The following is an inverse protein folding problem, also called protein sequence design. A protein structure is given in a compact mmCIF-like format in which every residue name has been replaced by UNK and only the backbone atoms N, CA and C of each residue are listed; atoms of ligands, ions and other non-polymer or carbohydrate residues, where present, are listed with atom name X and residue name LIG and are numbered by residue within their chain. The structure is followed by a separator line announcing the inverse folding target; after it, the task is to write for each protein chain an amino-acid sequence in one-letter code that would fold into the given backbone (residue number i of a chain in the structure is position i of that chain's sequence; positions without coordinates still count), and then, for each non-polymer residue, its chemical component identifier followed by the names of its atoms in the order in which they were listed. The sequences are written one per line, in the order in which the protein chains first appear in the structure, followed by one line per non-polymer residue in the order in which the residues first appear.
data_IF_325313517489
#
_entry.id   IF_325313517489
#
_cell.length_a   1.000
_cell.length_b   1.000
_cell.length_c   1.000
_cell.angle_alpha   90.00
_cell.angle_beta   90.00
_cell.angle_gamma   90.00
#
_symmetry.space_group_name_H-M   'P 1'
#
loop_
_entity.id
_entity.type
_entity.pdbx_description
1 polymer ?
#
# COMPACT_ATOMS: atom_id res chain seq x y z
N UNK A 1 -4.39 40.63 3.83
CA UNK A 1 -4.83 39.46 4.28
C UNK A 1 -5.25 38.13 3.45
N UNK A 2 -4.38 36.88 3.34
CA UNK A 2 -4.43 35.73 2.48
C UNK A 2 -5.74 35.02 3.25
N UNK A 3 -6.46 34.91 2.47
CA UNK A 3 -7.38 33.86 2.41
C UNK A 3 -6.84 32.57 2.72
N UNK A 4 -6.75 32.00 3.96
CA UNK A 4 -6.84 30.58 4.23
C UNK A 4 -7.52 30.16 4.23
N UNK A 5 -7.94 29.34 2.65
CA UNK A 5 -8.62 28.08 1.93
C UNK A 5 -8.95 27.25 2.88
N UNK A 6 -9.82 26.36 3.47
CA UNK A 6 -10.25 25.28 4.36
C UNK A 6 -9.15 24.35 3.70
N UNK A 7 -8.54 24.07 5.02
CA UNK A 7 -7.54 23.00 4.64
C UNK A 7 -7.00 22.56 3.35
N UNK A 8 -5.86 22.41 2.56
CA UNK A 8 -5.30 21.69 1.72
C UNK A 8 -4.91 20.63 2.03
N UNK A 9 -5.89 19.38 1.77
CA UNK A 9 -5.53 18.02 1.70
C UNK A 9 -5.11 17.37 0.61
N UNK A 10 -3.46 17.23 0.61
CA UNK A 10 -2.80 16.72 -0.60
C UNK A 10 -4.15 15.45 -1.13
N UNK A 11 -4.19 15.75 -2.40
CA UNK A 11 -4.64 15.00 -3.47
C UNK A 11 -3.74 13.27 -3.65
N UNK A 12 -4.10 12.18 -2.81
CA UNK A 12 -3.88 11.18 -2.82
C UNK A 12 -5.08 10.41 -3.48
N UNK A 13 -5.06 9.31 -4.90
CA UNK A 13 -5.12 8.48 -5.55
C UNK A 13 -4.29 7.11 -5.23
N UNK A 14 -5.73 6.51 -5.07
CA UNK A 14 -5.34 4.75 -4.84
C UNK A 14 -6.19 4.01 -6.31
N UNK A 15 -5.48 3.96 -6.90
CA UNK A 15 -5.49 2.84 -7.96
C UNK A 15 -5.50 1.45 -8.27
N UNK A 16 -6.44 0.65 -8.69
CA UNK A 16 -6.97 -1.02 -8.62
C UNK A 16 -6.72 -1.10 -9.54
N UNK A 17 -5.98 -1.81 -10.56
CA UNK A 17 -5.80 -2.36 -11.85
C UNK A 17 -5.84 -4.23 -12.23
N UNK A 18 -6.81 -4.44 -12.65
CA UNK A 18 -7.47 -5.46 -12.63
C UNK A 18 -7.96 -6.21 -12.33
N UNK A 19 -8.25 -7.50 -12.34
CA UNK A 19 -9.26 -8.11 -11.24
C UNK A 19 -8.88 -7.72 -9.59
N UNK A 20 -8.15 -8.19 -9.68
CA UNK A 20 -7.37 -7.84 -7.67
C UNK A 20 -7.59 -6.35 -7.74
N UNK A 21 -7.12 -6.23 -8.09
CA UNK A 21 -6.86 -4.43 -7.46
C UNK A 21 -8.11 -3.69 -7.75
N UNK A 22 -9.31 -4.15 -8.71
CA UNK A 22 -10.76 -3.85 -8.77
C UNK A 22 -11.54 -4.35 -7.21
N UNK A 23 -11.12 -5.24 -7.25
CA UNK A 23 -11.64 -5.89 -5.69
C UNK A 23 -11.22 -5.42 -4.72
N UNK A 24 -9.91 -4.93 -4.55
CA UNK A 24 -9.17 -4.35 -3.40
C UNK A 24 -10.01 -2.75 -3.29
N UNK A 25 -9.93 -2.63 -4.18
CA UNK A 25 -10.78 -1.19 -4.62
C UNK A 25 -12.37 -0.96 -3.76
N UNK A 26 -13.09 -1.87 -4.49
CA UNK A 26 -14.43 -2.21 -4.21
C UNK A 26 -14.00 -2.80 -2.07
N UNK A 27 -13.31 -3.39 -1.87
CA UNK A 27 -12.87 -3.71 -0.19
C UNK A 27 -12.71 -2.10 0.26
N UNK A 28 -11.67 -1.77 -0.21
CA UNK A 28 -10.84 -0.15 0.71
C UNK A 28 -12.33 0.58 0.45
N UNK A 29 -13.20 0.87 -0.21
CA UNK A 29 -14.59 1.49 -0.57
C UNK A 29 -15.65 1.64 0.48
N UNK A 30 -15.23 0.46 1.73
CA UNK A 30 -16.10 -0.16 2.48
C UNK A 30 -15.81 0.27 3.75
N UNK A 31 -14.76 1.07 3.80
CA UNK A 31 -13.74 0.88 4.72
C UNK A 31 -13.68 2.55 5.54
N UNK A 32 -13.84 3.20 6.25
CA UNK A 32 -13.61 4.57 7.03
C UNK A 32 -12.19 5.40 6.68
N UNK A 33 -12.87 6.37 6.04
CA UNK A 33 -12.30 7.24 5.36
C UNK A 33 -11.82 7.01 4.16
N UNK A 34 -12.33 6.31 3.43
CA UNK A 34 -12.21 6.11 2.37
C UNK A 34 -12.36 6.78 1.02
N UNK A 35 -13.77 7.98 1.44
CA UNK A 35 -14.17 9.06 1.03
C UNK A 35 -13.10 10.33 0.76
N UNK A 36 -12.06 10.09 1.50
CA UNK A 36 -10.86 10.81 1.00
C UNK A 36 -10.05 10.54 0.63
N UNK A 37 -10.13 9.45 0.11
CA UNK A 37 -9.07 9.21 -1.30
C UNK A 37 -9.96 9.11 -2.50
N UNK A 38 -9.19 9.57 -3.57
CA UNK A 38 -9.14 9.57 -5.07
C UNK A 38 -9.25 8.16 -5.48
N UNK A 39 -10.18 6.94 -5.22
CA UNK A 39 -10.06 5.30 -5.47
C UNK A 39 -10.82 5.12 -7.24
N UNK A 40 -9.77 4.73 -7.58
CA UNK A 40 -9.94 4.72 -9.12
C UNK A 40 -9.99 2.74 -9.45
N UNK A 41 -10.84 2.25 -9.99
CA UNK A 41 -10.79 1.36 -10.09
C UNK A 41 -10.69 1.28 -12.20
N UNK A 42 -9.30 0.41 -12.38
CA UNK A 42 -9.30 0.27 -13.65
C UNK A 42 -8.77 -0.87 -14.18
N UNK A 43 -9.86 -1.31 -15.38
CA UNK A 43 -9.61 -3.35 -15.90
C UNK A 43 -9.68 -2.98 -17.34
N UNK A 44 -8.87 -3.82 -18.14
CA UNK A 44 -9.54 -4.47 -19.33
C UNK A 44 -10.93 -4.94 -19.13
N UNK A 45 -11.35 -5.17 -18.45
CA UNK A 45 -12.50 -6.67 -18.36
C UNK A 45 -13.96 -5.58 -18.45
N UNK A 46 -14.62 -5.05 -19.25
CA UNK A 46 -15.31 -4.28 -19.11
C UNK A 46 -16.53 -4.52 -17.94
N UNK A 47 -17.20 -5.68 -18.11
CA UNK A 47 -17.94 -6.44 -17.32
C UNK A 47 -17.42 -6.69 -15.81
N UNK A 48 -16.11 -6.88 -15.26
CA UNK A 48 -16.01 -6.74 -13.79
C UNK A 48 -15.42 -5.04 -13.86
N UNK A 49 -15.16 -4.63 -14.28
CA UNK A 49 -15.00 -2.96 -13.97
C UNK A 49 -16.79 -2.19 -13.79
N UNK A 50 -17.81 -2.70 -14.50
CA UNK A 50 -19.19 -2.42 -14.31
C UNK A 50 -19.37 -2.50 -12.88
N UNK A 51 -18.80 -4.03 -12.63
CA UNK A 51 -19.63 -4.24 -10.66
C UNK A 51 -18.40 -3.39 -9.97
N UNK A 52 -17.95 -3.11 -10.10
CA UNK A 52 -16.87 -2.28 -9.46
C UNK A 52 -17.99 -1.14 -8.66
N UNK A 53 -18.05 -0.82 -7.41
CA UNK A 53 -18.24 0.20 -6.59
C UNK A 53 -17.59 1.86 -6.61
N UNK A 54 -16.16 1.70 -7.50
CA UNK A 54 -15.81 2.80 -7.42
C UNK A 54 -16.29 4.15 -8.28
N UNK A 55 -16.62 4.91 -7.68
CA UNK A 55 -16.88 6.63 -8.75
C UNK A 55 -15.96 6.34 -9.62
N UNK A 56 -14.94 6.33 -10.08
CA UNK A 56 -14.16 6.67 -11.33
C UNK A 56 -13.54 5.35 -11.71
N UNK A 57 -14.17 4.69 -12.98
CA UNK A 57 -13.84 3.74 -13.40
C UNK A 57 -13.12 3.75 -15.17
N UNK A 58 -12.39 3.67 -14.75
CA UNK A 58 -11.27 3.12 -16.69
C UNK A 58 -11.12 1.69 -16.84
N UNK A 59 -11.70 2.46 -18.44
CA UNK A 59 -11.91 1.00 -19.38
C UNK A 59 -10.29 0.98 -19.93
N UNK A 60 -9.87 0.21 -20.03
CA UNK A 60 -8.57 -0.10 -20.56
C UNK A 60 -8.49 -1.24 -22.22
N UNK A 61 -7.86 0.14 -22.79
CA UNK A 61 -8.47 -0.48 -24.06
C UNK A 61 -9.96 -0.39 -24.52
N UNK A 62 -10.30 -1.07 -26.09
CA UNK A 62 -11.30 -0.95 -26.46
C UNK A 62 -12.34 -2.23 -26.62
N UNK A 63 -11.38 -3.33 -26.45
CA UNK A 63 -12.49 -4.30 -26.56
C UNK A 63 -13.24 -4.61 -25.35
N UNK A 64 -13.44 -4.66 -24.21
CA UNK A 64 -14.04 -4.88 -22.66
C UNK A 64 -14.19 -5.97 -22.30
N UNK A 65 -13.00 -6.75 -23.69
CA UNK A 65 -12.82 -8.31 -22.91
C UNK A 65 -11.89 -9.36 -22.29
N UNK A 66 -11.35 -8.38 -21.81
CA UNK A 66 -10.09 -8.36 -20.82
C UNK A 66 -9.11 -8.78 -21.63
N UNK A 67 -7.40 -8.93 -20.82
CA UNK A 67 -6.42 -9.22 -21.00
C UNK A 67 -6.05 -10.55 -21.76
N UNK A 68 -6.99 -11.54 -21.54
CA UNK A 68 -6.70 -13.06 -21.78
C UNK A 68 -5.64 -13.37 -21.42
N UNK A 69 -5.08 -13.39 -19.89
CA UNK A 69 -3.97 -13.51 -19.28
C UNK A 69 -2.45 -13.05 -19.69
N UNK A 70 -2.95 -12.27 -20.87
CA UNK A 70 -1.57 -11.66 -21.53
C UNK A 70 -1.21 -10.84 -21.22
N UNK A 71 -0.10 -10.33 -20.67
CA UNK A 71 0.63 -9.24 -19.90
C UNK A 71 1.08 -8.24 -21.47
N UNK A 72 1.29 -8.64 -22.67
CA UNK A 72 1.35 -8.10 -23.66
C UNK A 72 0.10 -6.87 -23.95
N UNK A 73 -1.02 -7.64 -24.16
CA UNK A 73 -2.59 -7.16 -24.00
C UNK A 73 -2.49 -6.17 -23.01
N UNK A 74 -2.74 -6.46 -22.23
CA UNK A 74 -2.84 -5.40 -20.86
C UNK A 74 -1.71 -4.31 -21.16
N UNK A 75 -0.60 -4.37 -21.58
CA UNK A 75 -0.02 -3.26 -21.73
C UNK A 75 -0.16 -2.99 -23.11
N UNK A 76 -0.80 -3.01 -24.16
CA UNK A 76 -1.52 -2.79 -25.19
C UNK A 76 -2.37 -1.62 -24.96
N UNK A 77 -3.63 -2.41 -24.17
CA UNK A 77 -4.82 -1.68 -23.96
C UNK A 77 -4.38 -0.67 -22.84
N UNK A 78 -2.94 -0.36 -21.93
CA UNK A 78 -2.99 0.44 -21.12
C UNK A 78 -2.24 1.89 -22.10
N UNK A 79 -1.31 1.45 -22.82
CA UNK A 79 -0.61 2.07 -23.74
C UNK A 79 -1.83 3.54 -24.76
N UNK A 80 -3.05 2.31 -25.21
CA UNK A 80 -3.70 3.25 -25.90
C UNK A 80 -4.47 3.99 -25.21
N UNK A 81 -5.10 3.62 -24.20
CA UNK A 81 -5.77 4.20 -23.08
C UNK A 81 -4.93 5.35 -22.11
N UNK A 82 -4.06 5.97 -22.80
CA UNK A 82 -3.10 7.36 -22.23
C UNK A 82 -3.58 8.33 -21.53
N UNK A 83 -3.74 9.26 -22.82
CA UNK A 83 -4.77 10.20 -22.20
C UNK A 83 -6.13 9.70 -21.07
N UNK A 84 -6.95 8.93 -21.14
CA UNK A 84 -7.51 8.51 -20.07
C UNK A 84 -7.40 8.14 -18.57
N UNK A 85 -5.84 7.59 -18.95
CA UNK A 85 -4.75 7.65 -17.27
C UNK A 85 -4.24 9.03 -17.16
N UNK A 86 -3.86 9.40 -17.69
CA UNK A 86 -3.65 11.23 -17.51
C UNK A 86 -5.26 11.90 -16.74
N UNK A 87 -6.34 11.88 -17.67
CA UNK A 87 -7.23 12.59 -17.27
C UNK A 87 -8.15 11.82 -15.92
N UNK A 88 -7.77 10.50 -15.56
CA UNK A 88 -7.89 10.10 -13.94
C UNK A 88 -6.83 10.35 -12.98
N UNK A 89 -5.60 10.58 -13.21
CA UNK A 89 -4.66 10.79 -12.22
C UNK A 89 -4.41 12.72 -12.62
N UNK A 90 -5.32 13.98 -13.02
CA UNK A 90 -5.69 14.76 -12.73
C UNK A 90 -5.16 15.41 -11.62
N UNK A 91 -4.34 15.90 -11.18
CA UNK A 91 -4.65 16.92 -10.02
C UNK A 91 -4.14 15.96 -8.21
N UNK A 92 -3.76 14.86 -8.76
CA UNK A 92 -3.18 13.78 -8.05
C UNK A 92 -2.13 14.00 -7.52
N UNK A 93 -1.43 14.43 -6.22
CA UNK A 93 -0.10 14.29 -5.75
C UNK A 93 0.76 13.41 -5.18
N UNK A 94 -0.25 12.11 -5.20
CA UNK A 94 0.56 10.91 -5.16
C UNK A 94 -0.35 9.75 -5.45
N UNK A 95 0.32 8.86 -5.85
CA UNK A 95 -0.40 7.78 -6.64
C UNK A 95 0.19 6.12 -6.10
N UNK A 96 -1.68 5.17 -5.12
CA UNK A 96 -1.13 3.97 -4.59
C UNK A 96 -1.14 3.55 -5.55
N UNK A 97 -0.84 2.76 -6.27
CA UNK A 97 -0.99 1.47 -7.38
C UNK A 97 -1.17 0.20 -6.52
N UNK A 98 -2.14 -0.47 -6.58
CA UNK A 98 -2.36 -1.50 -6.35
C UNK A 98 -2.63 -2.85 -7.27
N UNK A 99 -2.16 -4.18 -7.28
CA UNK A 99 -2.76 -5.02 -8.12
C UNK A 99 -1.77 -6.32 -7.75
N UNK A 100 -2.79 -7.57 -8.57
CA UNK A 100 -2.15 -9.14 -8.59
C UNK A 100 -1.00 -8.90 -9.87
N UNK A 101 -0.27 -9.51 -9.51
CA UNK A 101 1.06 -9.70 -10.71
C UNK A 101 0.38 -11.15 -10.83
N UNK A 102 0.98 -11.70 -12.37
CA UNK A 102 0.98 -12.90 -13.08
C UNK A 102 -0.38 -12.84 -14.30
N UNK A 103 -1.28 -12.30 -13.84
CA UNK A 103 -2.14 -12.11 -15.14
C UNK A 103 -2.09 -11.22 -16.42
N UNK A 104 -2.66 -10.79 -16.92
CA UNK A 104 -2.33 -10.11 -18.33
C UNK A 104 -2.99 -8.36 -17.60
N UNK A 105 -3.67 -8.19 -17.21
CA UNK A 105 -4.10 -6.81 -16.94
C UNK A 105 -2.96 -6.11 -16.07
N UNK A 106 -3.25 -6.14 -14.72
CA UNK A 106 -2.41 -5.91 -13.86
C UNK A 106 -1.25 -6.03 -13.80
N UNK A 107 -0.43 -7.48 -15.02
CA UNK A 107 0.81 -7.25 -14.53
C UNK A 107 1.16 -5.88 -16.30
N UNK A 108 0.39 -6.49 -17.17
CA UNK A 108 0.68 -5.40 -17.88
C UNK A 108 0.87 -3.79 -18.20
N UNK A 109 -0.09 -3.72 -17.48
CA UNK A 109 -1.07 -2.19 -17.46
C UNK A 109 -0.24 -1.47 -16.41
N UNK A 110 0.40 -2.38 -15.36
CA UNK A 110 0.52 -0.96 -13.97
C UNK A 110 1.86 -0.74 -14.16
N UNK A 111 2.66 -1.22 -14.79
CA UNK A 111 3.54 -0.22 -16.10
C UNK A 111 3.65 0.96 -16.31
N UNK A 112 2.67 0.82 -16.72
CA UNK A 112 2.15 1.94 -18.27
C UNK A 112 1.74 2.64 -17.50
N UNK A 113 0.93 2.88 -16.56
CA UNK A 113 0.06 3.54 -15.65
C UNK A 113 1.41 4.30 -14.75
N UNK A 114 1.90 3.38 -14.40
CA UNK A 114 3.09 4.48 -13.23
C UNK A 114 4.31 5.27 -14.05
N UNK A 115 4.24 4.59 -14.64
CA UNK A 115 5.40 5.65 -16.26
C UNK A 115 4.76 6.91 -16.74
N UNK A 116 2.84 6.87 -16.73
CA UNK A 116 2.18 7.94 -17.03
C UNK A 116 2.44 8.97 -15.86
N UNK A 117 2.11 8.33 -14.76
CA UNK A 117 2.33 9.02 -13.59
C UNK A 117 3.42 9.87 -13.46
N UNK A 118 4.53 8.81 -13.44
CA UNK A 118 5.68 9.66 -12.81
C UNK A 118 6.01 11.26 -14.28
N UNK A 119 5.40 10.62 -15.11
CA UNK A 119 5.93 12.16 -16.32
C UNK A 119 4.94 12.99 -16.10
N UNK A 120 3.77 12.74 -15.29
CA UNK A 120 2.98 14.07 -14.63
C UNK A 120 3.37 14.58 -13.28
N UNK A 121 4.43 14.12 -13.07
CA UNK A 121 5.50 14.59 -12.04
C UNK A 121 4.75 14.21 -10.66
N UNK A 122 4.15 12.71 -10.31
CA UNK A 122 3.45 12.31 -9.48
C UNK A 122 4.22 10.91 -9.18
N UNK A 123 4.34 11.16 -7.28
CA UNK A 123 5.70 10.12 -7.02
C UNK A 123 4.41 8.43 -7.00
N UNK A 124 4.80 7.09 -7.24
CA UNK A 124 4.14 5.86 -7.02
C UNK A 124 4.47 5.33 -6.28
N UNK A 125 3.86 4.89 -5.64
CA UNK A 125 4.51 3.42 -4.84
C UNK A 125 3.42 2.36 -5.42
N UNK A 126 4.07 0.97 -5.76
CA UNK A 126 3.13 0.02 -5.84
C UNK A 126 2.88 -1.39 -5.02
N UNK A 127 1.77 -1.43 -4.30
CA UNK A 127 1.83 -2.56 -3.64
C UNK A 127 1.23 -3.86 -4.69
N UNK A 128 1.64 -5.06 -4.33
CA UNK A 128 1.53 -6.05 -5.27
C UNK A 128 1.36 -7.42 -4.99
N UNK A 129 0.37 -8.06 -5.21
CA UNK A 129 0.61 -9.72 -4.76
C UNK A 129 1.23 -10.19 -6.13
N UNK A 130 1.99 -11.44 -5.72
CA UNK A 130 2.32 -12.29 -6.52
C UNK A 130 1.40 -13.56 -6.03
N UNK A 131 1.38 -14.41 -7.32
CA UNK A 131 0.49 -15.55 -7.38
C UNK A 131 0.99 -16.60 -6.62
N UNK A 132 0.09 -18.05 -6.36
CA UNK A 132 0.15 -18.91 -5.68
C UNK A 132 1.03 -19.19 -6.09
N UNK A 133 2.57 -19.82 -5.75
CA UNK A 133 3.49 -20.90 -6.47
C UNK A 133 2.56 -22.23 -7.49
N UNK A 134 1.16 -22.37 -6.99
CA UNK A 134 0.40 -23.51 -7.51
C UNK A 134 -0.18 -22.66 -9.36
N UNK A 135 -0.45 -21.61 -8.87
CA UNK A 135 -0.70 -21.02 -10.60
C UNK A 135 0.18 -21.19 -11.83
N UNK A 136 1.73 -21.31 -11.08
CA UNK A 136 1.97 -21.13 -12.69
C UNK A 136 2.91 -19.73 -13.43
N UNK A 137 2.19 -18.74 -12.49
CA UNK A 137 2.19 -17.46 -13.05
C UNK A 137 4.05 -16.81 -12.45
N UNK A 138 4.86 -17.23 -11.83
CA UNK A 138 5.08 -16.61 -10.66
C UNK A 138 6.75 -15.91 -12.45
N UNK A 139 6.86 -16.73 -13.12
CA UNK A 139 7.58 -16.22 -14.40
C UNK A 139 7.08 -14.71 -14.91
N UNK A 140 5.77 -15.02 -14.70
CA UNK A 140 5.24 -13.26 -15.61
C UNK A 140 5.35 -12.33 -14.61
N UNK A 141 4.87 -12.45 -13.27
CA UNK A 141 4.57 -11.75 -11.98
C UNK A 141 6.17 -11.52 -12.05
N UNK A 142 7.37 -11.77 -11.75
CA UNK A 142 8.61 -11.61 -11.76
C UNK A 142 8.91 -10.62 -12.43
N UNK A 143 8.70 -10.51 -14.04
CA UNK A 143 8.85 -10.06 -15.13
C UNK A 143 8.16 -8.24 -15.26
N UNK A 144 6.65 -8.49 -14.64
CA UNK A 144 6.08 -7.27 -14.35
C UNK A 144 6.50 -6.47 -13.22
N UNK A 145 6.91 -7.76 -12.07
CA UNK A 145 7.60 -6.66 -11.23
C UNK A 145 8.87 -5.63 -11.26
N UNK A 146 9.70 -6.03 -11.94
CA UNK A 146 11.07 -5.77 -12.92
C UNK A 146 10.62 -4.35 -13.58
N UNK A 147 9.62 -4.41 -13.99
CA UNK A 147 8.77 -3.36 -15.14
C UNK A 147 8.43 -2.50 -14.30
N UNK A 148 7.83 -2.97 -13.08
CA UNK A 148 7.21 -1.76 -12.21
C UNK A 148 8.49 -1.14 -11.37
N UNK A 149 9.08 -1.76 -11.02
CA UNK A 149 9.96 -1.14 -10.12
C UNK A 149 11.03 -0.01 -10.92
N UNK A 150 10.97 0.02 -12.42
CA UNK A 150 11.71 0.94 -13.13
C UNK A 150 10.64 2.07 -13.22
N UNK A 151 9.45 2.34 -12.77
CA UNK A 151 8.72 3.52 -12.71
C UNK A 151 7.81 3.54 -11.83
N UNK A 152 8.45 3.56 -10.61
CA UNK A 152 7.60 3.60 -9.03
C UNK A 152 9.00 4.31 -8.36
N UNK A 153 8.76 4.59 -7.32
CA UNK A 153 9.59 5.19 -6.18
C UNK A 153 10.10 3.72 -5.17
N UNK A 154 8.97 3.05 -5.00
CA UNK A 154 8.84 1.62 -4.12
C UNK A 154 7.70 0.79 -4.48
N UNK A 155 8.41 -0.15 -4.28
CA UNK A 155 7.35 -1.40 -4.23
C UNK A 155 7.45 -2.19 -3.38
N UNK A 156 6.17 -2.77 -3.04
CA UNK A 156 5.73 -3.28 -1.93
C UNK A 156 5.04 -4.85 -2.01
N UNK A 157 6.07 -6.05 -2.45
CA UNK A 157 5.47 -6.97 -2.87
C UNK A 157 4.88 -8.20 -2.07
N UNK A 158 3.89 -8.70 -1.91
CA UNK A 158 2.95 -9.47 -1.11
C UNK A 158 2.88 -11.03 -1.44
N UNK A 159 3.25 -11.79 -0.92
CA UNK A 159 3.50 -13.08 -1.65
C UNK A 159 2.23 -14.09 -0.91
N UNK A 160 1.02 -14.37 -1.72
CA UNK A 160 -0.27 -15.40 -1.57
C UNK A 160 0.13 -16.63 -0.85
N UNK A 161 1.78 -17.04 -1.31
CA UNK A 161 1.84 -18.20 -0.34
C UNK A 161 2.77 -18.11 1.11
N UNK A 162 2.87 -16.58 1.39
CA UNK A 162 3.28 -16.48 3.03
C UNK A 162 1.93 -16.08 3.41
N UNK A 163 0.75 -15.83 2.81
CA UNK A 163 -0.35 -15.62 3.88
C UNK A 163 -1.11 -17.38 3.87
N UNK A 164 -0.85 -17.85 2.76
CA UNK A 164 -1.46 -19.58 2.92
C UNK A 164 -0.57 -20.09 4.13
N UNK A 165 0.38 -20.01 4.22
CA UNK A 165 1.18 -20.42 5.41
C UNK A 165 0.98 -20.12 6.78
N UNK A 166 0.46 -18.97 6.83
CA UNK A 166 -0.50 -18.38 8.28
C UNK A 166 -1.80 -18.61 8.25
N UNK A 167 -2.51 -19.06 7.22
CA UNK A 167 -3.98 -19.38 7.59
C UNK A 167 -4.10 -21.00 8.13
N UNK A 168 -3.04 -21.59 7.46
CA UNK A 168 -2.95 -23.22 7.74
C UNK A 168 -3.37 -23.51 6.23
N UNK A 169 -3.34 -25.30 6.18
CA UNK A 169 -3.38 -26.08 4.62
C UNK A 169 -5.01 -25.60 4.50
N UNK A 170 -6.03 -25.70 5.82
CA UNK A 170 -7.32 -26.35 5.31
C UNK A 170 -7.90 -24.99 5.10
N UNK A 171 -7.55 -23.54 5.18
CA UNK A 171 -8.17 -22.05 5.22
C UNK A 171 -8.66 -22.11 3.66
N UNK A 172 -10.29 -21.32 3.39
CA UNK A 172 -10.85 -21.11 2.25
C UNK A 172 -9.99 -19.75 1.87
N UNK A 173 -10.34 -19.90 0.25
CA UNK A 173 -9.29 -18.94 -0.51
C UNK A 173 -9.88 -17.63 -0.25
N UNK A 174 -11.04 -17.66 -0.05
CA UNK A 174 -11.98 -16.36 0.45
C UNK A 174 -11.56 -15.57 1.29
N UNK A 175 -11.41 -16.53 2.75
CA UNK A 175 -10.75 -16.16 4.26
C UNK A 175 -9.34 -15.56 3.71
N UNK A 176 -8.52 -15.70 2.62
CA UNK A 176 -7.49 -16.00 2.45
C UNK A 176 -7.20 -14.39 1.47
N UNK A 177 -8.30 -14.50 0.56
CA UNK A 177 -8.35 -13.40 0.05
C UNK A 177 -8.72 -11.97 1.61
N UNK A 178 -9.42 -11.96 2.00
CA UNK A 178 -10.05 -11.18 2.86
C UNK A 178 -8.86 -11.03 3.84
N UNK A 179 -8.09 -11.67 3.92
CA UNK A 179 -6.95 -11.50 5.55
C UNK A 179 -5.71 -10.81 4.58
N UNK A 180 -5.77 -10.82 3.00
CA UNK A 180 -4.49 -10.17 2.25
C UNK A 180 -4.95 -8.46 1.63
N UNK A 181 -6.20 -8.83 1.58
CA UNK A 181 -7.16 -7.14 1.22
C UNK A 181 -6.84 -6.66 2.63
N UNK A 182 -7.56 -6.79 3.51
CA UNK A 182 -7.34 -5.68 4.70
C UNK A 182 -5.75 -5.63 5.08
N UNK A 183 -4.42 -6.61 4.60
CA UNK A 183 -3.46 -6.15 4.70
C UNK A 183 -2.90 -5.14 3.86
N UNK A 184 -3.50 -5.30 2.85
CA UNK A 184 -3.41 -3.77 1.72
C UNK A 184 -3.66 -3.05 2.36
N UNK A 185 -5.57 -2.77 2.77
CA UNK A 185 -5.83 -1.40 3.22
C UNK A 185 -5.21 -0.95 4.30
N UNK A 186 -4.52 -2.17 5.40
CA UNK A 186 -3.72 -1.54 6.31
C UNK A 186 -2.35 -0.90 5.78
N UNK A 187 -2.02 -1.33 4.70
CA UNK A 187 -0.71 -0.49 4.06
C UNK A 187 -0.94 0.98 3.37
N UNK A 188 -1.96 0.65 2.96
CA UNK A 188 -2.49 2.10 2.40
C UNK A 188 -3.05 2.95 3.43
N UNK A 189 -3.18 2.65 4.40
CA UNK A 189 -3.55 3.39 5.78
C UNK A 189 -1.92 3.86 6.08
N UNK A 190 -0.96 3.20 6.21
CA UNK A 190 0.01 3.35 6.48
C UNK A 190 0.28 4.79 5.88
N UNK A 191 0.53 4.57 4.61
CA UNK A 191 0.89 5.76 3.53
C UNK A 191 -0.24 7.08 3.80
N UNK A 192 -1.11 6.80 3.87
CA UNK A 192 -2.03 8.24 3.96
C UNK A 192 -2.25 8.73 5.06
N UNK A 193 -2.86 7.75 6.21
CA UNK A 193 -2.82 8.58 7.50
C UNK A 193 -1.92 9.46 8.25
N UNK A 194 -0.29 9.00 7.76
CA UNK A 194 0.81 10.34 7.88
C UNK A 194 0.64 11.48 7.42
N UNK A 195 -0.53 11.49 6.38
CA UNK A 195 -0.34 12.99 5.56
C UNK A 195 -2.12 13.31 5.75
N UNK A 196 -2.88 12.85 6.05
CA UNK A 196 -4.60 13.05 5.91
C UNK A 196 -5.10 13.37 7.49
N UNK A 197 -4.38 12.80 8.45
CA UNK A 197 -4.90 12.43 9.79
C UNK A 197 -4.04 14.23 10.25
N UNK A 198 -5.37 15.15 10.96
CA UNK A 198 -5.07 16.18 11.54
C UNK A 198 -4.51 16.52 12.65
N UNK A 199 -4.14 15.49 13.75
CA UNK A 199 -3.92 15.65 15.15
C UNK A 199 -1.78 14.84 15.16
N UNK A 200 -1.36 14.96 13.63
CA UNK A 200 -0.09 14.42 13.72
C UNK A 200 0.75 15.44 13.58
N UNK A 201 1.93 15.54 14.40
CA UNK A 201 2.83 16.17 14.47
C UNK A 201 3.70 16.15 13.32
N UNK A 202 3.85 15.84 12.10
CA UNK A 202 4.43 15.26 10.77
C UNK A 202 3.67 15.02 9.76
N UNK A 203 2.18 16.39 9.30
CA UNK A 203 1.45 16.29 8.62
C UNK A 203 2.41 17.07 7.18
N UNK A 204 2.81 16.48 6.73
CA UNK A 204 3.69 16.50 5.32
C UNK A 204 3.47 15.30 4.27
N UNK A 205 3.38 15.58 3.45
CA UNK A 205 3.22 14.78 2.41
C UNK A 205 5.10 14.78 1.63
N UNK A 206 5.75 15.92 1.68
CA UNK A 206 7.28 15.69 1.17
C UNK A 206 7.58 14.93 1.97
N UNK A 207 7.47 14.85 3.59
CA UNK A 207 8.12 13.91 4.34
C UNK A 207 8.03 12.41 3.81
N UNK A 208 6.93 12.20 3.20
CA UNK A 208 6.28 10.93 3.25
C UNK A 208 7.28 10.09 1.81
N UNK A 209 7.37 11.22 1.13
CA UNK A 209 7.94 11.61 -0.49
C UNK A 209 9.10 11.51 -0.65
N UNK A 210 9.96 11.93 0.11
CA UNK A 210 11.21 12.20 0.72
C UNK A 210 11.37 10.40 1.20
N UNK A 211 11.21 10.06 1.76
CA UNK A 211 11.22 8.52 2.78
C UNK A 211 10.70 7.54 1.52
N UNK A 212 10.11 7.91 0.64
CA UNK A 212 10.07 6.86 -0.70
C UNK A 212 10.86 6.89 -1.62
N UNK A 213 11.77 8.25 -1.77
CA UNK A 213 12.29 8.59 -3.18
C UNK A 213 13.67 7.36 -3.34
N UNK A 214 13.16 6.28 -3.82
CA UNK A 214 14.35 5.43 -4.37
C UNK A 214 14.86 4.40 -2.87
N UNK A 215 13.31 4.47 -2.56
CA UNK A 215 13.23 3.51 -1.32
C UNK A 215 13.41 2.03 -1.55
N UNK A 216 13.42 1.72 -3.25
CA UNK A 216 13.23 0.14 -4.01
C UNK A 216 12.21 -0.25 -3.68
N UNK A 217 12.23 -1.69 -2.52
CA UNK A 217 11.53 -2.85 -2.32
C UNK A 217 11.09 -2.76 -0.68
N UNK A 218 10.04 -2.51 -0.60
CA UNK A 218 9.40 -2.66 0.60
C UNK A 218 9.48 -3.43 1.07
N UNK A 219 9.49 -4.10 2.46
CA UNK A 219 8.74 -4.86 3.73
C UNK A 219 7.93 -4.52 4.75
N UNK A 220 6.62 -5.32 4.54
CA UNK A 220 6.12 -4.99 5.99
C UNK A 220 5.16 -5.80 6.90
N UNK A 221 5.67 -5.00 8.23
CA UNK A 221 4.94 -6.18 9.11
C UNK A 221 3.77 -5.55 10.18
N UNK A 222 2.98 -6.36 10.48
CA UNK A 222 1.86 -5.68 11.53
C UNK A 222 1.98 -6.50 12.82
N UNK A 223 1.99 -5.58 13.74
CA UNK A 223 1.82 -6.55 15.60
C UNK A 223 0.68 -5.77 15.85
N UNK A 224 0.09 -6.67 16.77
CA UNK A 224 -1.33 -6.61 17.32
C UNK A 224 -1.54 -6.81 18.96
N UNK A 225 -2.15 -5.84 19.87
CA UNK A 225 -2.52 -6.14 20.37
C UNK A 225 -3.82 -6.25 21.17
N UNK A 226 -4.21 -6.83 22.29
CA UNK A 226 -5.57 -6.76 22.31
C UNK A 226 -6.00 -6.26 24.09
N UNK A 227 -7.49 -5.92 24.79
CA UNK A 227 -7.49 -5.67 25.96
C UNK A 227 -6.74 -4.90 26.29
N UNK A 228 -6.59 -4.37 27.63
CA UNK A 228 -5.88 -3.85 28.93
C UNK A 228 -4.21 -3.68 28.64
N UNK A 229 -4.04 -5.32 28.09
CA UNK A 229 -2.84 -5.68 28.32
C UNK A 229 -2.18 -5.48 26.55
N UNK A 230 -2.70 -4.98 25.79
CA UNK A 230 -2.03 -4.28 24.22
C UNK A 230 -1.17 -3.73 24.08
N UNK A 231 -0.70 -2.92 24.78
CA UNK A 231 0.44 -2.23 24.75
C UNK A 231 1.78 -3.33 24.98
N UNK A 232 1.45 -4.11 25.94
CA UNK A 232 2.63 -5.33 26.77
C UNK A 232 2.59 -5.93 25.78
N UNK A 233 1.56 -6.53 25.15
CA UNK A 233 1.77 -7.75 23.95
C UNK A 233 2.30 -7.26 23.04
N UNK A 234 2.39 -6.15 22.38
CA UNK A 234 3.30 -5.24 21.63
C UNK A 234 4.18 -4.84 21.92
N UNK A 235 5.02 -4.60 22.67
CA UNK A 235 5.68 -4.07 23.45
C UNK A 235 6.73 -6.17 24.20
N UNK A 236 6.20 -7.04 24.34
CA UNK A 236 6.70 -8.34 24.18
C UNK A 236 7.25 -8.40 23.06
N UNK A 237 6.22 -8.35 21.82
CA UNK A 237 6.90 -8.91 20.85
C UNK A 237 7.68 -7.84 19.75
N UNK A 238 7.95 -6.72 20.21
CA UNK A 238 9.10 -6.19 19.83
C UNK A 238 10.20 -6.23 20.36
N UNK A 239 10.41 -6.61 21.88
CA UNK A 239 11.56 -6.75 22.42
C UNK A 239 11.85 -8.61 22.31
N UNK A 240 11.19 -9.72 21.43
CA UNK A 240 11.37 -11.03 21.43
C UNK A 240 12.62 -11.34 20.63
N UNK A 241 13.99 -11.20 21.48
CA UNK A 241 14.90 -11.42 20.53
C UNK A 241 15.11 -12.55 19.38
N UNK A 242 15.29 -11.78 18.29
CA UNK A 242 16.12 -13.45 17.22
C UNK A 242 13.98 -13.06 16.60
N UNK A 243 13.48 -12.34 16.82
CA UNK A 243 11.74 -12.10 16.41
C UNK A 243 11.84 -11.59 15.05
N UNK A 244 11.23 -12.07 13.97
CA UNK A 244 11.12 -11.14 12.73
C UNK A 244 10.75 -9.54 12.33
N UNK A 245 10.01 -9.28 13.76
CA UNK A 245 10.48 -7.87 13.80
C UNK A 245 11.53 -6.86 14.01
N UNK A 246 12.15 -7.46 15.38
CA UNK A 246 13.28 -6.83 15.37
C UNK A 246 14.34 -7.26 14.50
N UNK A 247 14.65 -8.87 13.67
CA UNK A 247 15.44 -8.71 12.70
C UNK A 247 14.98 -7.74 11.07
N UNK A 248 14.01 -7.63 11.44
CA UNK A 248 13.46 -6.17 10.10
C UNK A 248 13.84 -5.41 10.27
N UNK A 249 13.97 -4.79 11.56
CA UNK A 249 14.09 -3.41 12.08
C UNK A 249 16.19 -3.13 12.13
N UNK A 250 16.12 -4.61 12.52
CA UNK A 250 17.80 -3.78 12.69
C UNK A 250 18.97 -3.80 10.94
N UNK A 251 18.30 -4.31 9.94
CA UNK A 251 18.74 -4.31 9.04
C UNK A 251 18.42 -3.43 8.01
N UNK A 252 17.28 -2.53 7.86
CA UNK A 252 16.71 -1.40 7.85
C UNK A 252 17.64 0.12 7.62
N UNK A 253 17.60 0.53 6.37
CA UNK A 253 17.94 2.29 6.37
C UNK A 253 16.42 3.59 6.93
N UNK A 254 15.38 2.68 6.63
CA UNK A 254 14.24 3.40 6.30
C UNK A 254 13.39 2.67 7.28
N UNK A 255 12.42 3.63 7.77
CA UNK A 255 11.57 2.97 8.45
C UNK A 255 10.36 3.51 8.85
N UNK A 256 8.69 3.53 8.51
CA UNK A 256 8.19 4.28 8.60
C UNK A 256 6.68 3.40 9.54
N UNK A 257 6.60 3.84 11.01
CA UNK A 257 5.98 3.15 11.82
C UNK A 257 4.56 3.75 11.47
N UNK A 258 3.65 2.88 11.51
CA UNK A 258 2.21 3.16 11.93
C UNK A 258 1.22 3.09 13.28
N UNK A 259 0.57 3.87 14.23
CA UNK A 259 0.28 3.67 15.57
C UNK A 259 -1.15 3.70 15.52
N UNK A 260 -1.87 2.61 15.13
CA UNK A 260 -3.05 2.84 15.31
C UNK A 260 -3.86 1.88 16.57
N UNK A 261 -4.42 2.82 17.27
CA UNK A 261 -5.08 2.58 18.53
C UNK A 261 -6.92 2.28 17.86
N UNK A 262 -7.57 1.87 18.71
CA UNK A 262 -9.05 2.16 18.77
C UNK A 262 -10.19 3.22 19.16
N UNK A 263 -9.02 3.54 19.94
CA UNK A 263 -9.35 4.97 21.08
C UNK A 263 -8.19 6.01 21.03
N UNK A 264 -8.62 6.94 21.68
CA UNK A 264 -7.80 8.22 21.21
C UNK A 264 -6.35 7.66 21.72
N UNK A 265 -5.31 7.89 20.60
CA UNK A 265 -3.44 7.43 20.68
C UNK A 265 -3.06 8.10 22.42
N UNK A 266 -2.67 7.47 23.19
CA UNK A 266 -1.90 8.03 23.81
C UNK A 266 -0.48 8.21 24.42
N UNK A 267 0.02 9.25 24.20
CA UNK A 267 1.33 10.04 24.61
C UNK A 267 2.69 8.67 25.45
N UNK A 268 1.53 8.03 25.94
CA UNK A 268 2.20 6.55 26.73
C UNK A 268 2.34 6.06 25.41
N UNK A 269 1.54 4.92 25.12
CA UNK A 269 1.99 4.18 24.35
C UNK A 269 2.89 4.78 22.92
N UNK A 270 2.64 5.51 22.26
CA UNK A 270 3.11 6.35 21.23
C UNK A 270 4.79 6.46 21.42
N UNK A 271 5.28 6.80 22.98
CA UNK A 271 6.04 6.96 23.48
C UNK A 271 7.02 5.96 23.67
N UNK A 272 6.46 4.85 24.07
CA UNK A 272 7.08 3.36 24.57
C UNK A 272 6.98 2.42 23.33
N UNK A 273 6.31 2.91 22.14
CA UNK A 273 6.81 2.31 20.81
C UNK A 273 7.94 2.63 20.12
N UNK A 274 7.52 4.28 19.84
CA UNK A 274 8.85 4.58 19.01
C UNK A 274 10.07 4.32 19.55
N UNK A 275 10.25 4.79 20.94
CA UNK A 275 11.24 4.50 21.39
C UNK A 275 11.83 2.92 21.31
N UNK A 276 11.23 1.92 21.39
CA UNK A 276 11.41 0.46 21.68
C UNK A 276 12.06 0.59 20.16
N UNK A 277 11.25 0.74 18.74
CA UNK A 277 11.56 0.83 17.42
C UNK A 277 13.21 1.08 17.56
N UNK A 278 12.84 2.59 17.71
CA UNK A 278 14.55 2.98 17.60
C UNK A 278 15.30 2.12 18.03
N UNK A 279 15.13 2.16 19.29
CA UNK A 279 16.34 0.83 20.01
C UNK A 279 16.85 -0.26 19.29
N UNK A 280 15.77 -0.55 18.56
CA UNK A 280 15.67 -2.01 17.30
C UNK A 280 16.74 -1.39 15.76
N UNK A 281 16.50 0.11 15.61
CA UNK A 281 16.97 0.46 14.15
C UNK A 281 18.23 0.91 14.16
N UNK A 282 19.17 1.48 13.00
CA UNK A 282 20.09 2.13 13.14
C UNK A 282 19.97 3.53 13.12
N UNK A 283 20.82 4.12 14.00
CA UNK A 283 20.81 5.57 14.30
C UNK A 283 20.25 6.21 13.21
N UNK A 284 20.95 6.05 11.85
CA UNK A 284 20.90 6.69 10.21
C UNK A 284 20.29 6.38 9.42
N UNK A 285 19.28 5.58 10.23
CA UNK A 285 18.27 5.13 9.44
C UNK A 285 16.79 6.40 9.47
N UNK A 286 16.44 6.76 8.06
CA UNK A 286 15.45 7.58 7.79
C UNK A 286 14.04 6.56 8.79
N UNK A 287 13.37 7.40 9.93
CA UNK A 287 12.68 7.23 10.57
C UNK A 287 11.39 8.24 10.48
N UNK A 288 10.15 7.60 10.46
CA UNK A 288 9.20 8.49 10.46
C UNK A 288 8.48 7.65 11.15
N UNK A 289 7.33 8.49 12.04
CA UNK A 289 6.44 7.48 12.56
C UNK A 289 4.86 8.16 12.70
N UNK A 290 3.96 7.73 12.31
CA UNK A 290 2.22 8.21 12.74
C UNK A 290 1.74 7.95 14.11
N UNK A 291 0.93 7.89 14.14
CA UNK A 291 -0.35 7.92 15.24
C UNK A 291 -1.80 8.27 14.46
N UNK A 292 -2.13 7.38 14.78
CA UNK A 292 -4.15 7.57 14.26
C UNK A 292 -4.66 6.61 15.06
N UNK A 293 -6.40 7.13 15.12
CA UNK A 293 -6.96 5.90 16.15
C UNK A 293 -8.04 5.73 14.83
N UNK A 294 -8.32 4.41 15.14
CA UNK A 294 -9.87 3.59 14.26
C UNK A 294 -10.84 3.27 14.74
N UNK A 295 -11.61 3.46 15.38
CA UNK A 295 -12.68 3.19 15.79
C UNK A 295 -13.37 1.95 15.44
N UNK A 296 -13.46 1.15 15.57
CA UNK A 296 -13.91 -0.84 15.12
C UNK A 296 -12.85 -1.28 14.60
N UNK A 297 -11.59 -0.90 15.55
CA UNK A 297 -10.05 -1.64 14.99
C UNK A 297 -10.97 -2.86 15.74
N UNK A 298 -10.53 -4.39 14.90
CA UNK A 298 -10.82 -5.56 15.59
C UNK A 298 -10.00 -6.06 16.78
N UNK A 299 -8.92 -4.72 17.00
CA UNK A 299 -7.57 -5.00 18.12
C UNK A 299 -7.78 -3.73 18.32
N UNK A 300 -7.37 -3.66 19.85
CA UNK A 300 -7.02 -2.15 20.71
C UNK A 300 -5.86 -1.65 20.24
N UNK A 301 -4.38 -2.49 19.58
CA UNK A 301 -3.81 -1.47 19.43
C UNK A 301 -3.01 -2.27 18.13
N UNK A 302 -2.80 -1.97 17.43
CA UNK A 302 -1.98 -2.27 15.97
C UNK A 302 -0.89 -1.37 15.64
N UNK A 303 0.37 -2.14 15.34
CA UNK A 303 1.69 -0.95 14.90
C UNK A 303 1.97 -1.77 13.82
N UNK A 304 1.99 -1.18 12.66
CA UNK A 304 2.27 -1.52 11.12
C UNK A 304 3.81 -0.88 11.03
N UNK A 305 4.96 -1.88 10.76
CA UNK A 305 6.47 -0.88 10.38
C UNK A 305 6.48 -1.38 8.69
N UNK A 306 6.80 -0.60 8.11
CA UNK A 306 6.98 -0.59 6.55
C UNK A 306 8.72 0.06 6.24
N UNK A 307 9.70 -0.58 5.95
CA UNK A 307 10.95 -0.86 5.78
C UNK A 307 11.78 -0.76 4.19
N UNK A 308 12.52 -0.51 4.49
CA UNK A 308 13.52 -0.64 3.55
C UNK A 308 14.98 -0.33 3.32
N UNK A 309 16.04 -1.44 2.70
CA UNK A 309 17.27 -1.70 3.40
C UNK A 309 17.87 -0.33 2.43
N UNK A 310 17.61 0.13 1.21
CA UNK A 310 17.92 1.10 0.33
C UNK A 310 18.74 2.41 1.41
N UNK A 311 19.58 2.80 1.20
CA UNK A 311 20.10 4.12 2.07
C UNK A 311 19.21 5.59 1.28
N UNK A 312 19.36 6.38 2.27
CA UNK A 312 18.56 7.50 2.38
C UNK A 312 20.09 8.64 1.87
N UNK A 313 20.16 8.94 1.04
CA UNK A 313 20.72 9.84 0.00
C UNK A 313 20.17 11.44 -0.10
N UNK A 314 20.43 12.20 1.24
CA UNK A 314 20.16 13.82 0.87
C UNK A 314 20.80 14.18 -0.43
N UNK A 315 20.66 14.70 -1.46
CA UNK A 315 20.21 15.21 -2.65
C UNK A 315 20.76 16.56 -1.97
#
# INVERSE_FOLDING_TARGET
MQVVADAWAPRIVVMGVGGAGCNFIDALLGQPGAEQLGCVAANTDASALARSRALTKLQLGTSGLGAGAMSSAGRASAKTSRQAIRQALKHAQFLILVTGLGGGTGTGASPVIAKVARKMGIPVIAIVTRPFSFESRERVARKGLRRLRRQTEAVLPLSLDDFAARCGPDAAMDQLFDIVDREVINLVRCFTSTVLEPNMVNRDLSVVLDWLTDAGELSATSITGKGESALKEVLATLHAEGGIVARQLNDTRRVLVTITESSVPTMRSIRKIVRTVQEHTPPEAFFIYASTSEPGLDTDLRVTFVTSRMKWRRH
#
